data_IF_204359709301
#
_entry.id   IF_204359709301
#
_cell.length_a   1.000
_cell.length_b   1.000
_cell.length_c   1.000
_cell.angle_alpha   90.00
_cell.angle_beta   90.00
_cell.angle_gamma   90.00
#
_symmetry.space_group_name_H-M   'P 1'
#
loop_
_entity.id
_entity.type
_entity.pdbx_description
1 polymer ?
#
# COMPACT_ATOMS: atom_id res chain seq x y z
N UNK A 1 -15.95 0.05 5.99
CA UNK A 1 -14.61 -0.44 5.79
C UNK A 1 -13.90 1.34 5.41
N UNK A 2 -13.03 1.41 6.17
CA UNK A 2 -12.05 2.69 5.78
C UNK A 2 -10.54 1.79 4.46
N UNK A 3 -10.45 2.99 4.05
CA UNK A 3 -9.59 2.92 2.79
C UNK A 3 -9.12 4.44 3.04
N UNK A 4 -7.19 3.85 3.51
CA UNK A 4 -6.13 5.16 3.14
C UNK A 4 -5.53 4.92 2.20
N UNK A 5 -5.39 6.03 1.57
CA UNK A 5 -4.38 6.33 -0.32
C UNK A 5 -3.62 7.41 -0.23
N UNK A 6 -2.53 7.10 0.10
CA UNK A 6 -1.57 8.38 0.34
C UNK A 6 -0.56 8.42 -0.28
N UNK A 7 -0.21 9.66 -1.22
CA UNK A 7 1.00 9.49 -1.62
C UNK A 7 2.19 10.02 -1.64
N UNK A 8 2.76 9.35 -0.68
CA UNK A 8 3.77 8.94 -0.03
C UNK A 8 5.48 10.07 -0.19
N UNK A 9 5.35 11.10 0.64
CA UNK A 9 6.89 11.31 0.27
C UNK A 9 8.19 10.94 0.63
N UNK A 10 8.20 9.34 0.85
CA UNK A 10 9.16 8.45 0.78
C UNK A 10 8.98 7.47 2.11
N UNK A 11 9.15 6.57 2.63
CA UNK A 11 9.63 6.06 4.10
C UNK A 11 10.73 6.30 4.55
N UNK A 12 12.06 6.46 3.69
CA UNK A 12 13.08 6.95 4.56
C UNK A 12 13.29 8.17 5.45
N UNK A 13 11.75 8.86 5.50
CA UNK A 13 12.04 10.35 6.60
C UNK A 13 11.45 9.61 7.81
N UNK A 14 11.82 10.11 9.03
CA UNK A 14 11.76 10.17 9.88
C UNK A 14 9.55 10.53 10.29
N UNK A 15 9.80 11.37 9.81
CA UNK A 15 8.78 12.42 9.84
C UNK A 15 7.28 11.70 8.81
N UNK A 16 7.78 11.33 8.02
CA UNK A 16 6.91 10.52 7.06
C UNK A 16 6.49 9.07 7.58
N UNK A 17 7.40 8.26 8.42
CA UNK A 17 6.97 7.32 9.13
C UNK A 17 5.93 7.55 10.33
N UNK A 18 5.80 8.88 11.52
CA UNK A 18 5.06 9.37 12.02
C UNK A 18 4.33 9.84 11.74
N UNK A 19 3.94 10.19 10.93
CA UNK A 19 2.46 11.00 9.83
C UNK A 19 1.86 9.59 9.54
N UNK A 20 2.26 8.81 9.20
CA UNK A 20 1.56 7.62 9.13
C UNK A 20 1.51 6.42 9.72
N UNK A 21 2.22 6.53 11.15
CA UNK A 21 1.76 5.60 12.10
C UNK A 21 0.50 6.84 13.02
N UNK A 22 0.49 7.99 13.31
CA UNK A 22 -0.66 8.90 13.78
C UNK A 22 -2.15 8.42 12.80
N UNK A 23 -1.54 8.41 11.40
CA UNK A 23 -3.01 8.14 10.36
C UNK A 23 -3.74 6.49 10.35
N UNK A 24 -2.67 5.74 10.73
CA UNK A 24 -3.34 4.47 10.76
C UNK A 24 -3.84 4.18 12.28
N UNK A 25 -2.90 4.44 13.11
CA UNK A 25 -3.97 4.51 14.56
C UNK A 25 -5.25 5.26 14.62
N UNK A 26 -5.06 6.95 14.09
CA UNK A 26 -6.74 7.52 14.61
C UNK A 26 -7.84 7.04 13.70
N UNK A 27 -7.14 6.64 12.58
CA UNK A 27 -8.50 6.12 11.31
C UNK A 27 -8.61 4.69 11.64
N UNK A 28 -7.70 3.95 11.60
CA UNK A 28 -7.67 2.05 12.41
C UNK A 28 -8.19 1.73 10.36
N UNK A 29 -7.64 2.65 9.45
CA UNK A 29 -7.94 1.64 7.89
C UNK A 29 -7.99 0.54 7.85
N UNK A 30 -8.76 -0.06 7.05
CA UNK A 30 -8.98 -1.32 6.84
C UNK A 30 -7.71 -1.52 6.10
N UNK A 31 -7.57 -1.17 5.06
CA UNK A 31 -6.63 -0.90 3.64
C UNK A 31 -5.75 0.35 3.82
N UNK A 32 -4.31 0.34 3.62
CA UNK A 32 -3.50 1.44 3.42
C UNK A 32 -3.06 1.37 2.00
N UNK A 33 -2.70 2.08 1.08
CA UNK A 33 -2.54 2.14 -0.36
C UNK A 33 -1.20 3.04 -0.19
N UNK A 34 -0.31 3.09 -0.57
CA UNK A 34 1.28 4.46 -0.48
C UNK A 34 1.41 4.11 -1.87
N UNK A 35 1.61 4.97 -2.41
CA UNK A 35 2.62 5.44 -3.62
C UNK A 35 3.59 6.10 -3.26
N UNK A 36 4.74 6.41 -4.15
CA UNK A 36 6.14 7.27 -4.15
C UNK A 36 6.79 7.16 -2.58
N UNK A 37 6.86 5.63 -2.53
CA UNK A 37 7.29 4.89 -0.89
C UNK A 37 9.20 4.91 -1.00
N UNK A 38 9.83 4.68 -2.25
CA UNK A 38 10.63 5.40 -2.57
C UNK A 38 11.59 4.56 -1.68
N UNK A 39 11.11 3.06 -1.50
CA UNK A 39 12.24 1.97 -0.64
C UNK A 39 11.81 0.76 -0.67
N UNK A 40 12.81 -0.02 -0.60
CA UNK A 40 13.04 -1.67 -1.09
C UNK A 40 11.94 -2.24 -0.48
N UNK A 41 11.89 -3.65 -0.46
CA UNK A 41 10.72 -4.70 0.71
C UNK A 41 11.37 -4.71 2.15
N UNK A 42 12.55 -4.07 2.54
CA UNK A 42 12.44 -4.15 3.98
C UNK A 42 11.20 -3.92 4.86
N UNK A 43 11.22 -2.15 4.42
CA UNK A 43 9.97 -1.28 4.63
C UNK A 43 9.10 -1.91 5.00
N UNK A 44 8.19 -2.72 4.11
CA UNK A 44 6.48 -3.05 3.81
C UNK A 44 7.02 -4.41 5.38
N UNK A 45 8.24 -4.96 5.35
CA UNK A 45 7.85 -5.87 6.00
C UNK A 45 8.00 -5.54 7.68
N UNK A 46 9.00 -4.51 7.65
CA UNK A 46 8.71 -3.96 9.02
C UNK A 46 7.23 -2.93 9.13
N UNK A 47 6.57 -2.34 8.27
CA UNK A 47 4.64 -1.79 8.42
C UNK A 47 4.28 -3.12 8.46
N UNK A 48 4.07 -4.29 8.37
CA UNK A 48 3.49 -5.41 8.29
C UNK A 48 3.40 -5.77 9.92
N UNK A 49 4.60 -6.09 10.57
CA UNK A 49 4.75 -6.60 11.78
C UNK A 49 4.49 -5.40 12.74
N UNK A 50 4.76 -3.74 12.55
CA UNK A 50 4.32 -2.92 13.54
C UNK A 50 2.98 -3.08 13.74
N UNK A 51 2.19 -3.31 12.68
CA UNK A 51 0.79 -2.94 12.65
C UNK A 51 -0.01 -4.13 12.53
N UNK A 52 0.79 -5.49 12.89
CA UNK A 52 -0.29 -6.80 12.34
C UNK A 52 -0.89 -7.08 11.31
N UNK A 53 -0.12 -6.26 10.12
CA UNK A 53 -0.81 -6.25 8.94
C UNK A 53 -0.50 -7.33 7.97
N UNK A 54 -1.20 -7.75 7.04
CA UNK A 54 -0.71 -8.27 5.49
C UNK A 54 -0.56 -7.18 4.83
N UNK A 55 0.48 -7.60 4.08
CA UNK A 55 1.11 -6.44 2.58
C UNK A 55 1.84 -6.92 1.84
N UNK A 56 1.59 -5.79 0.58
CA UNK A 56 2.91 -6.49 -0.65
C UNK A 56 3.59 -5.37 -1.14
N UNK A 57 4.29 -4.98 -1.19
CA UNK A 57 5.25 -4.36 -2.13
C UNK A 57 5.59 -4.09 -3.28
N UNK A 58 5.41 -3.24 -4.32
CA UNK A 58 6.52 -3.17 -5.29
C UNK A 58 7.67 -2.01 -5.00
N UNK A 59 8.60 -2.63 -5.46
CA UNK A 59 10.34 -2.04 -4.90
C UNK A 59 10.25 -0.74 -5.74
N UNK A 60 10.92 0.43 -5.18
CA UNK A 60 11.03 1.53 -6.16
C UNK A 60 12.43 1.70 -7.06
N UNK A 61 11.94 2.23 -8.19
CA UNK A 61 13.00 1.98 -9.30
C UNK A 61 14.46 3.23 -8.84
N UNK A 62 15.56 3.30 -8.28
CA UNK A 62 16.12 4.23 -7.90
C UNK A 62 15.54 4.71 -7.18
N UNK A 63 15.39 6.45 -7.01
CA UNK A 63 14.96 7.35 -6.31
C UNK A 63 13.47 7.75 -6.16
N UNK A 64 13.01 6.64 -7.19
CA UNK A 64 11.33 7.27 -7.57
C UNK A 64 10.26 5.79 -7.40
N UNK A 65 8.98 6.09 -7.46
CA UNK A 65 8.02 5.26 -7.76
C UNK A 65 8.28 4.34 -5.94
N UNK A 66 7.56 2.87 -6.13
CA UNK A 66 7.52 2.32 -5.09
C UNK A 66 5.89 2.12 -4.88
N UNK A 67 5.36 1.51 -4.56
CA UNK A 67 4.07 1.46 -4.08
C UNK A 67 3.78 0.38 -3.01
N UNK A 68 3.39 0.32 -1.75
CA UNK A 68 2.78 -0.63 -0.90
C UNK A 68 1.24 -0.64 -0.41
N UNK A 69 0.79 -2.01 -0.45
CA UNK A 69 -0.65 -2.00 -0.05
C UNK A 69 -0.59 -3.07 1.32
N UNK A 70 -1.19 -2.24 2.25
CA UNK A 70 -1.36 -3.64 3.69
C UNK A 70 -2.81 -3.16 3.75
N UNK A 71 -3.00 -4.04 4.24
CA UNK A 71 -4.27 -4.90 4.81
C UNK A 71 -4.63 -5.58 6.10
N UNK A 72 -5.62 -5.28 6.85
CA UNK A 72 -5.92 -6.03 8.08
C UNK A 72 -6.35 -7.76 7.84
N UNK A 73 -5.70 -8.52 8.98
CA UNK A 73 -6.08 -9.87 8.41
C UNK A 73 -6.79 -10.56 8.47
N UNK A 74 -8.01 -10.11 8.95
CA UNK A 74 -9.70 -10.18 9.22
C UNK A 74 -10.36 -9.81 7.48
N UNK A 75 -9.25 -9.07 6.71
CA UNK A 75 -9.64 -9.05 5.09
C UNK A 75 -9.25 -10.10 4.25
N UNK A 76 -10.75 -11.07 3.43
CA UNK A 76 -10.01 -11.70 2.42
C UNK A 76 -9.87 -11.00 1.02
N UNK A 77 -8.63 -10.85 1.33
CA UNK A 77 -7.96 -10.13 0.28
C UNK A 77 -6.97 -10.65 -0.81
N UNK A 78 -7.03 -11.23 -2.28
CA UNK A 78 -6.12 -11.65 -3.25
C UNK A 78 -5.83 -10.71 -4.27
N UNK A 79 -4.60 -10.74 -4.77
CA UNK A 79 -3.57 -9.74 -5.62
C UNK A 79 -4.08 -10.20 -6.47
N UNK A 80 -4.62 -9.78 -7.74
CA UNK A 80 -4.37 -10.56 -8.99
C UNK A 80 -3.19 -9.92 -9.79
N UNK A 81 -3.68 -9.07 -10.17
CA UNK A 81 -2.09 -8.30 -10.47
C UNK A 81 -1.48 -6.81 -9.77
N UNK A 82 -0.23 -6.62 -10.20
CA UNK A 82 0.92 -5.62 -9.54
C UNK A 82 1.85 -4.98 -10.97
N UNK A 83 2.40 -3.58 -10.96
CA UNK A 83 3.30 -3.46 -11.55
C UNK A 83 3.62 -2.21 -10.97
N UNK A 84 4.99 -1.68 -11.55
CA UNK A 84 5.62 -0.16 -11.03
C UNK A 84 4.53 0.52 -10.85
N UNK A 85 3.75 0.94 -11.73
CA UNK A 85 2.37 1.82 -11.55
C UNK A 85 1.04 1.18 -11.00
N UNK A 86 1.08 0.35 -10.81
CA UNK A 86 0.03 -0.01 -10.14
C UNK A 86 -0.34 -1.59 -9.41
N UNK A 87 -1.23 -1.60 -8.19
CA UNK A 87 -1.84 -2.69 -7.43
C UNK A 87 -3.44 -2.99 -7.63
N UNK A 88 -3.63 -4.53 -8.38
CA UNK A 88 -4.64 -4.62 -8.60
C UNK A 88 -5.28 -5.98 -7.37
N UNK A 89 -6.31 -5.88 -6.54
CA UNK A 89 -7.04 -7.08 -5.96
C UNK A 89 -7.99 -6.37 -5.29
N UNK A 90 -8.79 -8.13 -5.50
CA UNK A 90 -10.20 -8.31 -4.95
C UNK A 90 -10.45 -8.65 -3.82
N UNK A 91 -11.68 -7.97 -3.30
CA UNK A 91 -11.64 -8.63 -1.58
C UNK A 91 -12.78 -9.52 -1.52
N UNK A 92 -12.93 -10.27 -0.82
CA UNK A 92 -13.81 -11.40 -1.03
C UNK A 92 -14.56 -11.46 0.26
N UNK A 93 -16.28 -12.00 0.20
CA UNK A 93 -17.11 -12.25 1.22
C UNK A 93 -16.74 -13.61 2.26
N UNK A 94 -17.45 -13.78 3.16
CA UNK A 94 -17.26 -14.97 3.73
C UNK A 94 -17.17 -16.70 2.68
N UNK A 95 -18.72 -15.86 1.51
CA UNK A 95 -18.98 -17.12 0.87
C UNK A 95 -17.80 -17.25 -0.72
N UNK A 96 -17.13 -16.63 -0.44
CA UNK A 96 -15.47 -16.43 -1.49
C UNK A 96 -16.06 -16.08 -2.67
N UNK A 97 -16.96 -15.40 -2.22
CA UNK A 97 -17.60 -14.62 -3.78
C UNK A 97 -16.46 -12.73 -3.55
N UNK A 98 -16.10 -12.44 -4.89
CA UNK A 98 -15.48 -11.18 -4.52
C UNK A 98 -16.84 -10.18 -4.83
N UNK A 99 -16.64 -9.39 -3.71
CA UNK A 99 -17.76 -8.22 -3.13
C UNK A 99 -17.02 -6.90 -3.88
N UNK A 100 -16.34 -6.76 -3.73
CA UNK A 100 -15.50 -5.18 -4.55
C UNK A 100 -14.16 -5.65 -4.68
N UNK A 101 -13.33 -4.39 -5.59
CA UNK A 101 -12.20 -4.94 -6.44
C UNK A 101 -11.14 -3.34 -5.70
N UNK A 102 -10.03 -3.32 -5.46
CA UNK A 102 -9.50 -1.96 -5.52
C UNK A 102 -7.97 -1.84 -6.41
N UNK A 103 -8.22 -0.91 -6.70
CA UNK A 103 -6.74 -0.89 -8.09
C UNK A 103 -6.19 0.63 -7.59
N UNK A 104 -5.02 0.51 -7.37
CA UNK A 104 -4.15 1.56 -6.88
C UNK A 104 -3.36 1.78 -7.99
N UNK A 105 -3.36 2.98 -8.21
CA UNK A 105 -2.35 3.45 -9.35
C UNK A 105 -1.65 4.57 -8.52
N UNK A 106 -0.58 4.97 -9.80
CA UNK A 106 0.10 5.53 -9.79
C UNK A 106 0.91 5.90 -11.19
N UNK A 107 0.70 7.06 -11.71
CA UNK A 107 1.08 7.42 -12.67
C UNK A 107 2.36 7.89 -12.97
N UNK A 108 3.44 7.35 -13.57
CA UNK A 108 4.80 8.09 -14.03
C UNK A 108 4.52 8.95 -14.91
N UNK A 109 4.79 9.73 -15.09
CA UNK A 109 4.76 10.94 -16.36
C UNK A 109 6.13 10.73 -16.60
N UNK A 110 6.39 9.89 -17.95
CA UNK A 110 7.72 10.15 -19.05
C UNK A 110 7.54 11.56 -18.89
N UNK A 111 8.48 12.35 -18.80
CA UNK A 111 8.83 13.53 -19.41
C UNK A 111 9.68 13.25 -20.04
N UNK A 112 8.22 13.53 -21.71
CA UNK A 112 8.87 13.22 -23.32
C UNK A 112 9.83 14.44 -23.46
N UNK A 113 11.05 14.03 -23.14
CA UNK A 113 12.58 14.73 -23.57
C UNK A 113 12.87 14.77 -24.82
#
# INVERSE_FOLDING_TARGET
MKLLVWNCPGLGSPWTVHVLDELIRLHDPALVFLSETKCKKHKCDNLKEKYNLFGINVDSRGKSGGLILLWRKDINLFVHLFSVSHIDAGVFNEAGLEGWRFTGIYGHSEAVS
#
